data_IF_407898863684
#
_entry.id   IF_407898863684
#
_cell.length_a   1.000
_cell.length_b   1.000
_cell.length_c   1.000
_cell.angle_alpha   90.00
_cell.angle_beta   90.00
_cell.angle_gamma   90.00
#
_symmetry.space_group_name_H-M   'P 1'
#
loop_
_entity.id
_entity.type
_entity.pdbx_description
1 polymer ?
#
# COMPACT_ATOMS: atom_id res chain seq x y z
N UNK A 1 19.22 22.22 -34.64
CA UNK A 1 19.11 20.94 -34.49
C UNK A 1 20.37 19.49 -33.20
N UNK A 2 21.21 20.43 -32.97
CA UNK A 2 22.39 19.99 -31.62
C UNK A 2 21.55 19.65 -30.66
N UNK A 3 20.63 20.89 -29.74
CA UNK A 3 20.18 21.02 -29.03
C UNK A 3 18.54 19.73 -28.66
N UNK A 4 18.40 19.62 -29.66
CA UNK A 4 17.16 18.41 -29.43
C UNK A 4 17.70 17.05 -29.28
N UNK A 5 18.69 16.94 -30.09
CA UNK A 5 19.55 15.62 -29.67
C UNK A 5 19.87 15.07 -28.25
N UNK A 6 20.16 16.51 -27.94
CA UNK A 6 20.78 16.42 -26.76
C UNK A 6 19.55 15.99 -25.28
N UNK A 7 18.67 16.29 -25.42
CA UNK A 7 17.18 16.62 -24.37
C UNK A 7 16.76 15.30 -24.98
N UNK A 8 17.26 14.42 -25.99
CA UNK A 8 16.58 12.97 -26.13
C UNK A 8 17.15 12.06 -25.86
N UNK A 9 18.87 12.34 -25.36
CA UNK A 9 19.80 11.46 -24.96
C UNK A 9 19.57 11.60 -23.05
N UNK A 10 19.16 12.48 -22.54
CA UNK A 10 19.22 12.31 -21.29
C UNK A 10 17.58 11.75 -20.69
N UNK A 11 16.24 12.10 -21.96
CA UNK A 11 15.31 11.95 -21.50
C UNK A 11 15.15 10.39 -21.27
N UNK A 12 15.58 9.47 -22.66
CA UNK A 12 16.42 7.88 -22.33
C UNK A 12 17.03 7.37 -21.37
N UNK A 13 18.14 8.36 -21.12
CA UNK A 13 18.71 7.61 -19.93
C UNK A 13 17.95 7.93 -18.17
N UNK A 14 17.19 9.00 -18.51
CA UNK A 14 16.25 8.99 -17.00
C UNK A 14 15.24 8.02 -17.10
N UNK A 15 14.56 7.70 -17.80
CA UNK A 15 13.61 6.90 -18.51
C UNK A 15 14.12 5.44 -17.99
N UNK A 16 15.24 5.06 -18.51
CA UNK A 16 15.81 3.82 -18.06
C UNK A 16 16.31 3.42 -16.64
N UNK A 17 16.87 4.88 -16.33
CA UNK A 17 18.18 4.29 -14.80
C UNK A 17 17.04 4.46 -13.72
N UNK A 18 16.11 5.94 -13.66
CA UNK A 18 15.32 6.66 -12.77
C UNK A 18 14.06 5.76 -12.47
N UNK A 19 13.27 6.01 -14.12
CA UNK A 19 11.95 5.65 -13.84
C UNK A 19 11.46 4.10 -13.81
N UNK A 20 11.77 3.35 -14.48
CA UNK A 20 11.95 1.92 -14.57
C UNK A 20 11.91 1.38 -13.34
N UNK A 21 12.96 1.10 -12.43
CA UNK A 21 13.24 0.45 -11.53
C UNK A 21 12.38 1.37 -10.05
N UNK A 22 12.02 2.54 -10.38
CA UNK A 22 11.16 3.12 -9.09
C UNK A 22 9.30 2.69 -9.80
N UNK A 23 9.19 2.56 -10.54
CA UNK A 23 8.00 1.72 -11.08
C UNK A 23 8.09 0.19 -10.81
N UNK A 24 8.98 -0.77 -10.87
CA UNK A 24 9.02 -2.14 -10.98
C UNK A 24 9.00 -1.92 -9.26
N UNK A 25 9.89 -1.31 -8.33
CA UNK A 25 9.68 -1.58 -7.09
C UNK A 25 8.57 -1.34 -6.33
N UNK A 26 7.56 -0.05 -6.74
CA UNK A 26 6.17 0.19 -6.56
C UNK A 26 5.55 -0.93 -6.94
N UNK A 27 5.97 -1.78 -8.50
CA UNK A 27 4.37 -2.46 -8.76
C UNK A 27 5.03 -4.12 -7.73
N UNK A 28 5.89 -4.46 -7.42
CA UNK A 28 6.44 -5.45 -6.47
C UNK A 28 5.87 -5.29 -4.92
N UNK A 29 6.23 -3.93 -4.44
CA UNK A 29 5.41 -4.19 -2.92
C UNK A 29 4.10 -3.89 -3.46
N UNK A 30 3.52 -3.24 -3.71
CA UNK A 30 1.78 -3.64 -4.35
C UNK A 30 1.49 -4.51 -4.92
N UNK A 31 1.58 -5.71 -5.09
CA UNK A 31 1.38 -7.30 -5.38
C UNK A 31 1.64 -8.07 -3.63
N UNK A 32 2.69 -7.42 -3.51
CA UNK A 32 2.89 -8.33 -2.11
C UNK A 32 2.13 -7.93 -1.45
N UNK A 33 1.84 -6.40 -0.66
CA UNK A 33 0.97 -5.94 0.44
C UNK A 33 -0.58 -6.32 -0.30
N UNK A 34 -1.05 -6.70 -1.68
CA UNK A 34 -2.53 -7.22 -2.08
C UNK A 34 -2.59 -8.88 -1.72
N UNK A 35 -1.19 -9.53 -1.85
CA UNK A 35 -1.34 -10.92 -1.81
C UNK A 35 -1.56 -11.44 -0.33
N UNK A 36 -0.81 -10.45 0.67
CA UNK A 36 -0.70 -10.87 2.31
C UNK A 36 -2.29 -10.23 2.74
N UNK A 37 -3.17 -9.31 2.12
CA UNK A 37 -4.02 -8.74 2.58
C UNK A 37 -5.56 -9.70 2.37
N UNK A 38 -5.14 -10.25 1.25
CA UNK A 38 -6.26 -11.23 0.13
C UNK A 38 -5.87 -12.75 1.09
N UNK A 39 -4.67 -13.05 1.19
CA UNK A 39 -4.45 -14.41 2.23
C UNK A 39 -5.50 -13.98 3.45
N UNK A 40 -5.14 -13.03 4.78
CA UNK A 40 -5.54 -12.37 5.49
C UNK A 40 -6.65 -12.57 5.88
N UNK A 41 -7.47 -12.19 4.46
CA UNK A 41 -9.18 -11.84 4.63
C UNK A 41 -9.81 -13.14 4.06
N UNK A 42 -8.99 -14.11 3.35
CA UNK A 42 -9.40 -15.74 2.90
C UNK A 42 -9.76 -16.40 4.39
N UNK A 43 -8.03 -16.36 4.79
CA UNK A 43 -7.87 -17.36 6.29
C UNK A 43 -9.29 -16.61 6.85
N UNK A 44 -9.60 -15.34 7.21
CA UNK A 44 -10.50 -15.09 7.94
C UNK A 44 -12.21 -15.28 7.85
N UNK A 45 -12.01 -15.44 6.39
CA UNK A 45 -13.45 -15.94 5.99
C UNK A 45 -14.15 -16.96 5.85
N UNK A 46 -12.71 -17.90 5.69
CA UNK A 46 -12.80 -19.30 5.27
C UNK A 46 -13.71 -20.21 6.76
N UNK A 47 -12.22 -18.87 7.97
CA UNK A 47 -12.82 -19.19 9.46
C UNK A 47 -13.97 -19.34 10.18
N UNK A 48 -14.14 -17.89 9.99
CA UNK A 48 -15.71 -17.33 10.09
C UNK A 48 -16.80 -18.04 9.46
N UNK A 49 -17.04 -19.09 8.22
CA UNK A 49 -17.79 -19.75 8.06
C UNK A 49 -17.37 -21.32 8.45
N UNK A 50 -16.21 -21.59 8.69
CA UNK A 50 -16.24 -22.74 9.52
C UNK A 50 -16.82 -22.74 10.89
N UNK A 51 -16.82 -22.01 11.62
CA UNK A 51 -17.56 -21.72 13.30
C UNK A 51 -18.90 -22.39 13.05
N UNK A 52 -19.64 -21.94 12.40
CA UNK A 52 -21.38 -21.88 12.73
C UNK A 52 -21.33 -23.56 12.22
N UNK A 53 -20.32 -24.23 11.49
CA UNK A 53 -20.54 -25.63 10.77
C UNK A 53 -20.11 -26.54 12.06
N UNK A 54 -18.85 -26.53 12.68
CA UNK A 54 -18.63 -27.17 13.89
C UNK A 54 -19.88 -27.25 14.74
N UNK A 55 -20.32 -26.30 15.01
CA UNK A 55 -21.16 -25.92 16.29
C UNK A 55 -22.74 -26.93 16.24
N UNK A 56 -22.68 -27.62 15.00
CA UNK A 56 -24.06 -28.53 14.73
C UNK A 56 -23.50 -29.37 14.46
N UNK A 57 -22.35 -30.37 15.31
CA UNK A 57 -22.34 -31.62 15.71
C UNK A 57 -22.45 -32.11 17.09
N UNK A 58 -22.72 -32.69 17.30
CA UNK A 58 -23.55 -32.82 18.82
C UNK A 58 -22.50 -33.95 19.13
N UNK A 59 -21.71 -33.39 20.08
CA UNK A 59 -20.23 -34.46 20.59
C UNK A 59 -19.36 -34.28 20.67
N UNK A 60 -18.66 -32.86 19.93
CA UNK A 60 -17.61 -32.15 20.09
C UNK A 60 -17.28 -31.17 20.96
N UNK A 61 -16.32 -31.08 21.89
CA UNK A 61 -15.42 -30.41 22.98
C UNK A 61 -15.80 -28.89 22.89
N UNK A 62 -16.27 -27.88 23.35
CA UNK A 62 -16.68 -26.77 22.75
C UNK A 62 -15.08 -25.84 23.12
N UNK A 63 -14.22 -26.22 23.54
CA UNK A 63 -12.96 -25.50 23.40
C UNK A 63 -12.45 -25.43 21.96
N UNK A 64 -13.08 -26.66 21.16
CA UNK A 64 -12.61 -26.44 19.55
C UNK A 64 -13.09 -25.10 18.62
N UNK A 65 -14.40 -24.99 18.45
CA UNK A 65 -14.95 -23.63 18.10
C UNK A 65 -14.81 -22.82 18.53
N UNK A 66 -14.13 -21.91 20.33
CA UNK A 66 -13.67 -21.57 20.57
C UNK A 66 -12.16 -21.15 20.63
N UNK A 67 -11.57 -21.75 20.13
CA UNK A 67 -10.17 -21.63 19.43
C UNK A 67 -10.02 -21.32 18.14
N UNK A 68 -10.58 -21.56 17.59
CA UNK A 68 -11.03 -21.13 15.70
C UNK A 68 -11.50 -19.96 15.97
N UNK A 69 -13.01 -19.52 16.70
CA UNK A 69 -13.29 -18.09 17.25
C UNK A 69 -12.20 -17.00 17.33
N UNK A 70 -11.42 -17.12 18.06
CA UNK A 70 -10.44 -16.65 19.03
C UNK A 70 -8.99 -16.15 17.77
N UNK A 71 -8.68 -17.22 16.76
CA UNK A 71 -8.11 -17.36 16.08
C UNK A 71 -8.62 -16.55 14.47
N UNK A 72 -9.96 -16.42 14.48
CA UNK A 72 -10.42 -15.38 13.83
C UNK A 72 -10.86 -13.74 13.82
N UNK A 73 -11.30 -14.02 15.31
CA UNK A 73 -10.98 -12.39 15.48
C UNK A 73 -9.75 -11.79 15.71
N UNK A 74 -8.46 -12.49 16.09
CA UNK A 74 -7.22 -12.18 16.25
C UNK A 74 -6.85 -11.42 14.61
N UNK A 75 -7.60 -12.75 13.55
CA UNK A 75 -7.15 -12.30 12.40
C UNK A 75 -7.49 -10.99 11.76
N UNK A 76 -8.97 -10.86 12.17
CA UNK A 76 -9.92 -9.64 12.20
C UNK A 76 -9.50 -8.59 12.47
N UNK A 77 -8.48 -8.58 13.68
CA UNK A 77 -8.15 -7.31 14.24
C UNK A 77 -6.74 -6.98 13.91
N UNK A 78 -5.63 -7.42 13.70
CA UNK A 78 -4.68 -7.50 13.22
C UNK A 78 -5.19 -7.09 11.44
N UNK A 79 -5.99 -7.36 10.53
CA UNK A 79 -6.49 -6.91 9.13
C UNK A 79 -6.93 -5.76 9.37
N UNK A 80 -7.75 -5.35 10.25
CA UNK A 80 -8.16 -3.73 10.66
C UNK A 80 -6.93 -2.80 11.56
N UNK A 81 -6.25 -3.30 12.47
CA UNK A 81 -4.86 -2.48 12.89
C UNK A 81 -4.27 -2.30 11.42
N UNK A 82 -3.76 -2.80 10.48
CA UNK A 82 -2.68 -2.44 9.66
C UNK A 82 -3.02 -2.11 8.17
N UNK A 83 -4.62 -1.65 7.86
CA UNK A 83 -4.85 -1.18 7.09
C UNK A 83 -4.27 -1.32 6.12
N UNK A 84 -4.10 -2.75 5.55
CA UNK A 84 -3.02 -3.25 4.24
C UNK A 84 -3.50 -2.95 3.30
N UNK A 85 -5.39 -2.25 3.46
CA UNK A 85 -5.88 -1.75 1.79
C UNK A 85 -5.72 -0.85 1.69
N UNK A 86 -4.91 -0.05 2.62
CA UNK A 86 -5.06 2.07 2.58
C UNK A 86 -3.53 2.14 1.68
N UNK A 87 -2.93 1.08 2.21
CA UNK A 87 -1.10 1.16 1.70
C UNK A 87 -1.45 0.31 0.31
N UNK A 88 -2.34 -0.73 -0.14
CA UNK A 88 -2.26 -1.03 -1.41
C UNK A 88 -2.49 -0.24 -2.05
N UNK A 89 -3.95 0.52 -1.70
CA UNK A 89 -4.85 1.59 -2.94
C UNK A 89 -3.92 2.58 -3.16
N UNK A 90 -3.13 3.48 -1.90
CA UNK A 90 -2.23 4.21 -2.40
C UNK A 90 -0.90 3.96 -2.94
N UNK A 91 -0.48 2.89 -2.82
CA UNK A 91 0.69 2.40 -4.13
C UNK A 91 0.25 2.51 -5.37
N UNK A 92 -0.83 1.79 -5.51
CA UNK A 92 -1.80 1.71 -7.14
C UNK A 92 -2.02 2.76 -7.65
N UNK A 93 -2.75 4.02 -6.98
CA UNK A 93 -3.06 5.00 -7.26
C UNK A 93 -1.88 6.39 -7.94
N UNK A 94 -0.27 5.85 -6.80
CA UNK A 94 1.09 6.47 -7.53
C UNK A 94 1.56 5.74 -8.61
N UNK A 95 1.59 4.53 -9.26
CA UNK A 95 1.86 3.95 -10.43
C UNK A 95 0.59 4.69 -11.13
N UNK A 96 -0.27 4.62 -11.15
CA UNK A 96 -1.36 4.87 -12.05
C UNK A 96 -1.06 6.02 -12.31
N UNK A 97 -1.02 7.15 -11.80
CA UNK A 97 -0.65 9.01 -11.47
C UNK A 97 0.79 8.97 -12.31
N UNK A 98 2.01 7.87 -12.31
CA UNK A 98 3.27 7.54 -12.81
C UNK A 98 3.16 7.07 -14.19
N UNK A 99 2.18 6.48 -14.44
CA UNK A 99 1.97 6.22 -15.75
C UNK A 99 1.46 7.46 -16.66
N UNK A 100 0.07 7.36 -16.37
CA UNK A 100 -0.45 8.63 -16.64
C UNK A 100 0.27 9.65 -17.19
N UNK A 101 1.23 10.09 -15.93
CA UNK A 101 2.31 11.65 -16.79
C UNK A 101 3.07 11.01 -17.57
N UNK A 102 3.61 9.73 -17.45
CA UNK A 102 4.45 9.34 -18.71
C UNK A 102 3.66 9.48 -20.24
N UNK A 103 2.47 8.80 -19.96
CA UNK A 103 1.62 9.13 -21.34
C UNK A 103 1.33 10.76 -21.85
N UNK A 104 1.10 11.53 -20.87
CA UNK A 104 0.65 12.57 -21.26
C UNK A 104 1.73 13.43 -21.63
N UNK A 105 3.38 12.93 -20.86
CA UNK A 105 4.52 13.15 -21.87
C UNK A 105 4.74 13.10 -23.08
N UNK A 106 4.59 12.00 -23.50
CA UNK A 106 4.63 11.00 -24.54
C UNK A 106 3.92 11.77 -25.97
N UNK A 107 2.77 12.13 -25.31
CA UNK A 107 1.68 12.57 -26.42
C UNK A 107 1.60 13.91 -26.67
N UNK A 108 2.25 14.93 -25.64
CA UNK A 108 2.70 16.19 -25.88
C UNK A 108 1.34 16.57 -25.33
N UNK A 109 0.24 16.14 -24.87
CA UNK A 109 -0.68 16.35 -23.96
C UNK A 109 -0.32 17.96 -23.08
N UNK A 110 -1.74 18.90 -22.95
CA UNK A 110 -1.23 19.72 -21.45
C UNK A 110 -1.36 18.48 -20.33
N UNK A 111 0.06 19.71 -19.70
CA UNK A 111 0.67 20.76 -19.53
C UNK A 111 1.53 20.47 -21.02
N UNK A 112 2.11 19.56 -21.57
CA UNK A 112 3.56 19.71 -22.47
C UNK A 112 3.34 20.19 -23.48
N UNK A 113 2.03 20.76 -24.20
CA UNK A 113 2.14 21.02 -25.25
C UNK A 113 3.01 22.38 -25.82
N UNK A 114 3.08 23.21 -24.87
CA UNK A 114 3.97 24.55 -25.37
C UNK A 114 4.98 24.78 -24.19
N UNK A 115 6.07 23.71 -23.57
CA UNK A 115 6.65 24.09 -22.41
C UNK A 115 8.11 24.54 -22.94
N UNK A 116 8.59 25.41 -23.41
CA UNK A 116 10.63 25.32 -23.62
C UNK A 116 11.23 24.24 -23.12
N UNK A 117 10.27 23.22 -21.54
CA UNK A 117 10.63 22.98 -20.82
C UNK A 117 10.18 21.90 -20.14
N UNK A 118 9.57 20.98 -21.29
CA UNK A 118 8.83 19.71 -20.95
C UNK A 118 9.11 18.90 -20.31
N UNK A 119 10.84 18.64 -20.82
CA UNK A 119 11.32 17.65 -19.58
C UNK A 119 11.44 17.84 -17.63
N UNK A 120 12.06 19.01 -17.34
CA UNK A 120 12.31 19.29 -16.69
C UNK A 120 10.90 19.24 -15.35
N UNK A 121 9.71 19.45 -16.28
CA UNK A 121 8.41 19.82 -15.77
C UNK A 121 8.23 18.36 -15.61
N UNK A 122 7.97 17.41 -16.66
CA UNK A 122 7.86 15.53 -16.23
C UNK A 122 8.74 14.97 -15.19
N UNK A 123 9.90 15.76 -14.74
CA UNK A 123 10.40 15.08 -13.71
C UNK A 123 10.25 15.96 -12.58
N UNK A 124 9.86 16.86 -12.28
CA UNK A 124 9.33 17.96 -10.97
C UNK A 124 7.85 16.95 -10.70
N UNK A 125 7.25 16.74 -12.01
CA UNK A 125 5.38 15.98 -11.71
C UNK A 125 5.99 14.55 -11.11
N UNK A 126 7.05 13.63 -11.57
CA UNK A 126 7.02 12.73 -10.95
C UNK A 126 7.66 12.55 -9.70
N UNK A 127 8.18 13.38 -9.45
CA UNK A 127 9.29 13.66 -8.23
C UNK A 127 8.00 14.08 -6.74
N UNK A 128 6.71 14.85 -7.47
CA UNK A 128 6.10 15.54 -6.59
C UNK A 128 5.14 14.54 -6.37
N UNK A 129 4.65 13.40 -7.07
CA UNK A 129 3.91 12.36 -7.02
C UNK A 129 4.59 11.44 -5.49
N UNK A 130 6.26 11.35 -6.22
CA UNK A 130 6.87 10.13 -5.12
C UNK A 130 6.94 10.90 -3.94
N UNK A 131 6.98 12.27 -3.54
CA UNK A 131 6.96 12.96 -1.79
C UNK A 131 5.66 13.13 -1.63
N UNK A 132 4.47 12.82 -2.32
CA UNK A 132 3.40 12.83 -1.73
C UNK A 132 2.95 11.26 -1.38
N UNK A 133 3.65 10.37 -1.94
CA UNK A 133 3.48 8.80 -1.43
C UNK A 133 3.76 8.74 -0.59
N UNK A 134 5.74 9.10 -0.27
CA UNK A 134 6.36 8.83 0.80
C UNK A 134 6.22 9.57 2.15
N UNK A 135 5.47 10.67 1.96
CA UNK A 135 4.93 11.46 3.22
C UNK A 135 3.24 11.02 3.47
N UNK A 136 2.50 10.21 2.56
CA UNK A 136 1.80 9.56 3.16
C UNK A 136 1.68 7.92 3.99
N UNK A 137 2.96 7.53 3.44
CA UNK A 137 3.34 6.14 4.13
C UNK A 137 4.13 6.87 5.37
N UNK A 138 4.82 7.99 5.17
CA UNK A 138 5.58 8.23 6.52
C UNK A 138 4.25 8.65 7.43
N UNK A 139 3.23 9.32 6.86
CA UNK A 139 2.28 9.11 8.33
C UNK A 139 1.87 8.20 8.55
N UNK A 140 1.49 6.95 7.86
CA UNK A 140 0.44 5.81 8.31
C UNK A 140 1.25 4.89 8.90
N UNK A 141 2.94 5.09 8.97
CA UNK A 141 3.57 4.63 9.81
C UNK A 141 3.23 5.00 11.13
N UNK A 142 3.81 6.44 11.09
CA UNK A 142 3.98 7.29 12.48
C UNK A 142 2.59 7.51 12.98
N UNK A 143 1.23 6.85 12.56
CA UNK A 143 0.29 6.63 13.17
C UNK A 143 0.14 5.01 13.82
N UNK A 144 1.02 4.20 12.74
CA UNK A 144 1.39 2.96 13.77
C UNK A 144 1.92 2.87 14.90
N UNK A 145 2.81 3.48 14.55
CA UNK A 145 4.03 3.07 16.10
C UNK A 145 2.74 4.23 17.61
N UNK A 146 2.28 5.97 16.88
CA UNK A 146 1.49 6.38 18.05
C UNK A 146 0.25 5.50 18.49
N UNK A 147 -0.20 3.97 17.80
CA UNK A 147 -1.20 3.37 18.84
C UNK A 147 -0.76 2.27 19.01
N UNK A 148 0.63 1.88 18.50
CA UNK A 148 1.05 0.65 19.67
C UNK A 148 1.60 1.38 20.42
N UNK A 149 2.18 2.38 20.99
CA UNK A 149 2.52 3.38 21.91
C UNK A 149 1.42 3.14 22.96
N UNK A 150 0.16 3.72 22.24
CA UNK A 150 -1.19 3.75 23.23
C UNK A 150 -1.69 2.36 23.76
N UNK A 151 -1.69 1.53 22.95
CA UNK A 151 -1.86 -0.01 23.43
C UNK A 151 -0.96 -0.32 24.68
N UNK A 152 0.04 0.36 24.95
CA UNK A 152 0.84 -0.59 26.05
C UNK A 152 0.98 0.47 27.18
N UNK A 153 0.16 1.76 26.65
CA UNK A 153 0.07 2.62 28.41
C UNK A 153 -1.61 2.52 28.45
N UNK A 154 -2.52 1.63 27.81
CA UNK A 154 -3.49 1.17 28.40
C UNK A 154 -3.53 0.03 29.40
N UNK A 155 -2.20 -0.83 28.59
CA UNK A 155 -2.25 -2.24 29.07
C UNK A 155 -1.75 -2.27 30.42
N UNK A 156 -0.40 -0.94 31.01
CA UNK A 156 0.04 -0.76 31.91
C UNK A 156 -0.77 -0.50 32.97
N UNK A 157 -1.74 0.55 32.82
CA UNK A 157 -2.97 1.38 33.39
C UNK A 157 -3.71 0.71 33.98
N UNK A 158 -4.68 -0.53 33.56
CA UNK A 158 -5.61 -1.53 33.76
C UNK A 158 -5.11 -2.39 34.95
N UNK A 159 -4.02 -2.92 34.95
CA UNK A 159 -3.15 -3.50 35.75
C UNK A 159 -3.66 -3.35 37.44
N UNK A 160 -4.00 -1.97 38.17
CA UNK A 160 -3.75 -0.89 39.36
C UNK A 160 -5.21 -1.15 40.07
N UNK A 161 -6.29 -2.04 39.14
CA UNK A 161 -7.93 -1.60 39.81
C UNK A 161 -8.21 -3.51 39.81
N UNK A 162 -7.78 -3.86 40.74
CA UNK A 162 -8.20 -5.47 41.44
C UNK A 162 -7.85 -5.49 42.31
#
# INVERSE_FOLDING_TARGET
>A
MVVQHKQEYQEEQYMRERWQPQRDYYSRKAQLYKQRHLGLLFVSSVGAAFVPVLLIFPGMPVIIPAIISFVVSLALILDNTFHFGDDWRLFRQTLEALKLEKILYEHKVEPYTNAPKSFPLFVRSCEEIICFCRCATCCSQARQGKRAWDRLTEESTGGWRG
#
